data_IF_685540607135
#
_entry.id   IF_685540607135
#
_cell.length_a   1.000
_cell.length_b   1.000
_cell.length_c   1.000
_cell.angle_alpha   90.00
_cell.angle_beta   90.00
_cell.angle_gamma   90.00
#
_symmetry.space_group_name_H-M   'P 1'
#
loop_
_entity.id
_entity.type
_entity.pdbx_description
1 polymer ?
#
# COMPACT_ATOMS: atom_id res chain seq x y z
N UNK A 1 -6.28 -3.26 -10.09
CA UNK A 1 -6.43 -2.21 -9.75
C UNK A 1 -5.46 -1.62 -9.78
N UNK A 2 -5.17 -0.16 -10.34
CA UNK A 2 -3.89 0.84 -10.20
C UNK A 2 -3.85 1.88 -9.45
N UNK A 3 -3.45 2.19 -8.51
CA UNK A 3 -2.97 3.34 -7.79
C UNK A 3 -1.83 4.28 -7.81
N UNK A 4 -1.75 5.98 -8.40
CA UNK A 4 -0.60 6.32 -8.62
C UNK A 4 -0.28 6.95 -7.18
N UNK A 5 1.04 6.73 -6.82
CA UNK A 5 1.89 7.41 -6.23
C UNK A 5 3.15 8.26 -6.68
N UNK A 6 3.19 9.30 -6.11
CA UNK A 6 4.08 10.56 -6.55
C UNK A 6 4.23 10.23 -8.22
N UNK A 7 2.93 10.21 -8.96
CA UNK A 7 3.10 10.00 -10.72
C UNK A 7 3.40 8.28 -10.62
N UNK A 8 3.84 7.60 -10.24
CA UNK A 8 4.18 6.37 -10.64
C UNK A 8 3.23 5.43 -10.69
N UNK A 9 2.29 5.05 -11.61
CA UNK A 9 1.24 3.69 -11.11
C UNK A 9 2.00 2.33 -10.60
N UNK A 10 1.15 2.11 -10.05
CA UNK A 10 1.44 0.52 -8.82
C UNK A 10 0.09 -0.15 -8.91
N UNK A 11 0.08 -1.14 -9.30
CA UNK A 11 -0.93 -2.61 -9.41
C UNK A 11 -0.66 -3.06 -8.74
N UNK A 12 -2.87 -2.91 -8.27
CA UNK A 12 -2.51 -3.14 -6.19
C UNK A 12 -3.09 -4.50 -6.90
N UNK A 13 -3.00 -5.55 -6.03
CA UNK A 13 -3.10 -7.14 -6.71
C UNK A 13 -2.88 -7.73 -5.50
N UNK A 14 -4.02 -9.13 -5.38
CA UNK A 14 -3.94 -9.59 -4.35
C UNK A 14 -3.70 -10.88 -3.92
N UNK A 15 -3.17 -11.28 -2.81
CA UNK A 15 -1.94 -12.36 -2.64
C UNK A 15 -2.82 -13.48 -1.35
N UNK A 16 -2.19 -14.64 -1.04
CA UNK A 16 -2.54 -15.47 -0.51
C UNK A 16 -1.47 -15.87 0.55
N UNK A 17 -2.15 -15.75 1.69
CA UNK A 17 -0.65 -16.33 2.65
C UNK A 17 -0.31 -17.72 2.44
N UNK A 18 -1.67 -18.45 2.25
CA UNK A 18 -0.73 -20.30 1.81
C UNK A 18 -0.25 -20.44 0.78
N UNK A 19 0.17 -19.16 -0.24
CA UNK A 19 0.74 -19.38 -1.36
C UNK A 19 2.09 -18.17 -1.37
N UNK A 20 2.12 -17.04 -0.80
CA UNK A 20 3.05 -16.36 -0.43
C UNK A 20 3.35 -15.98 0.82
N UNK A 21 4.74 -16.54 1.27
CA UNK A 21 5.35 -15.93 2.39
C UNK A 21 5.58 -14.96 2.64
N UNK A 22 5.35 -13.67 1.61
CA UNK A 22 5.59 -12.06 2.19
C UNK A 22 3.74 -12.08 2.33
N UNK A 23 2.95 -12.41 1.77
CA UNK A 23 1.90 -11.93 1.81
C UNK A 23 0.90 -11.97 3.26
N UNK A 24 1.34 -11.19 4.14
CA UNK A 24 0.85 -10.90 5.91
C UNK A 24 -0.52 -10.29 5.35
N UNK A 25 -0.86 -9.09 5.67
CA UNK A 25 -1.96 -8.28 5.48
C UNK A 25 -1.59 -7.49 3.74
N UNK A 26 -0.28 -6.93 3.82
CA UNK A 26 -0.17 -6.18 2.78
C UNK A 26 1.10 -6.37 2.20
N UNK A 27 1.71 -5.73 1.34
CA UNK A 27 3.54 -5.65 0.91
C UNK A 27 3.50 -4.51 -0.27
N UNK A 28 4.49 -3.75 0.11
CA UNK A 28 4.97 -2.84 -1.32
C UNK A 28 6.26 -3.51 -1.49
N UNK A 29 6.22 -3.68 -3.24
CA UNK A 29 7.28 -4.25 -4.05
C UNK A 29 7.84 -2.88 -4.96
N UNK A 30 8.46 -2.00 -4.50
CA UNK A 30 9.01 -0.94 -4.89
C UNK A 30 10.01 -0.55 -6.59
N UNK A 31 10.34 -1.93 -6.25
CA UNK A 31 10.96 -2.29 -7.28
C UNK A 31 9.73 -2.54 -8.61
N UNK A 32 9.24 -3.08 -8.69
CA UNK A 32 8.23 -3.79 -9.58
C UNK A 32 7.39 -2.85 -9.94
N UNK A 33 6.52 -1.65 -8.65
CA UNK A 33 5.53 -0.64 -8.81
C UNK A 33 4.43 -1.53 -8.04
N UNK A 34 4.73 -2.37 -7.71
CA UNK A 34 3.02 -3.32 -7.29
C UNK A 34 2.76 -3.53 -5.74
N UNK A 35 1.70 -3.49 -5.14
CA UNK A 35 1.30 -3.28 -3.92
C UNK A 35 0.32 -4.64 -3.91
N UNK A 36 0.66 -5.96 -2.83
CA UNK A 36 0.00 -6.61 -2.62
C UNK A 36 -0.65 -6.45 -1.29
N UNK A 37 -2.01 -7.43 -1.36
CA UNK A 37 -3.12 -6.52 -0.88
C UNK A 37 -3.84 -8.28 0.26
N UNK A 38 -3.58 -8.67 0.86
CA UNK A 38 -4.39 -9.62 1.34
C UNK A 38 -5.43 -9.93 1.20
N UNK A 39 -5.50 -11.32 0.09
CA UNK A 39 -6.97 -11.08 -0.49
C UNK A 39 -8.71 -11.69 0.45
N UNK A 40 -8.38 -11.85 1.90
CA UNK A 40 -9.28 -11.57 2.29
C UNK A 40 -9.52 -10.24 3.19
N UNK A 41 -9.26 -9.39 3.27
CA UNK A 41 -8.98 -8.60 3.92
C UNK A 41 -10.10 -7.55 3.06
N UNK A 42 -11.13 -6.86 3.42
CA UNK A 42 -12.20 -6.32 3.33
C UNK A 42 -12.60 -5.32 3.69
N UNK A 43 -13.52 -3.88 3.02
CA UNK A 43 -13.84 -2.97 3.69
C UNK A 43 -12.58 -2.30 4.29
N UNK A 44 -13.11 -1.41 5.62
CA UNK A 44 -11.78 -0.78 5.92
C UNK A 44 -10.95 -1.43 6.34
N UNK A 45 -10.34 -3.06 6.75
CA UNK A 45 -9.27 -3.23 6.76
C UNK A 45 -8.51 -3.26 5.43
N UNK A 46 -9.24 -3.94 4.66
CA UNK A 46 -8.65 -3.86 3.35
C UNK A 46 -7.96 -2.21 3.01
N UNK A 47 -8.75 -1.09 2.86
CA UNK A 47 -8.52 0.20 2.43
C UNK A 47 -7.02 0.80 3.86
N UNK A 48 -7.33 0.21 4.93
CA UNK A 48 -5.79 0.99 6.16
C UNK A 48 -4.58 0.29 5.67
N UNK A 49 -4.96 -1.04 5.23
CA UNK A 49 -3.42 -1.75 4.30
C UNK A 49 -3.25 -1.20 3.56
N UNK A 50 -4.31 -0.93 2.41
CA UNK A 50 -3.34 -0.32 1.05
C UNK A 50 -3.26 1.37 1.52
N UNK A 51 -3.74 2.15 2.46
CA UNK A 51 -3.26 3.47 2.78
C UNK A 51 -2.01 3.24 3.97
N UNK A 52 -1.60 2.22 3.74
CA UNK A 52 -0.32 1.89 4.51
C UNK A 52 0.38 1.86 3.57
N UNK A 53 0.62 0.51 2.86
CA UNK A 53 1.31 0.49 1.47
C UNK A 53 1.63 1.87 0.75
N UNK A 54 0.79 2.06 0.13
CA UNK A 54 0.81 3.18 -0.15
C UNK A 54 1.71 4.42 0.52
N UNK A 55 1.83 4.73 1.59
CA UNK A 55 2.48 5.55 2.65
C UNK A 55 4.06 5.54 2.35
N UNK A 56 4.32 3.69 2.63
CA UNK A 56 5.63 3.20 2.10
C UNK A 56 6.10 3.97 1.31
N UNK A 57 5.66 3.75 -0.14
CA UNK A 57 5.83 4.26 -1.16
C UNK A 57 6.14 5.75 -1.13
N UNK A 58 5.26 6.51 -0.87
CA UNK A 58 5.36 7.93 -0.79
C UNK A 58 6.36 8.26 -0.47
N UNK A 59 6.92 8.08 0.92
CA UNK A 59 7.91 8.50 1.66
C UNK A 59 9.21 7.79 0.97
N UNK A 60 9.55 6.90 0.24
CA UNK A 60 10.70 6.26 -0.18
C UNK A 60 11.15 7.19 -1.80
N UNK A 61 9.44 7.58 -2.25
CA UNK A 61 9.82 8.44 -3.33
C UNK A 61 10.18 9.63 -3.32
N UNK A 62 9.97 10.22 -2.33
CA UNK A 62 10.01 11.76 -1.62
C UNK A 62 11.53 11.80 -1.07
N UNK A 63 12.20 10.70 -0.89
CA UNK A 63 13.33 10.61 -0.08
C UNK A 63 13.88 10.48 1.51
N UNK A 64 12.75 10.05 2.19
CA UNK A 64 12.37 10.09 3.24
C UNK A 64 12.88 8.57 3.58
N UNK A 65 13.53 7.74 3.27
CA UNK A 65 14.04 6.08 3.58
C UNK A 65 14.02 6.01 5.16
N UNK A 66 14.12 6.78 6.13
CA UNK A 66 14.06 6.18 7.56
C UNK A 66 12.77 6.36 8.07
N UNK A 67 11.69 7.60 7.24
CA UNK A 67 10.07 7.48 7.87
C UNK A 67 9.53 5.68 7.37
N UNK A 68 10.35 5.94 5.89
CA UNK A 68 9.72 5.12 5.11
C UNK A 68 10.27 3.54 5.85
N UNK A 69 11.49 3.24 6.60
CA UNK A 69 11.38 2.30 7.42
C UNK A 69 10.86 2.64 9.00
N UNK A 70 10.38 3.66 9.14
CA UNK A 70 9.48 3.68 10.68
C UNK A 70 8.37 3.08 10.79
N UNK A 71 7.61 1.99 10.75
CA UNK A 71 6.52 1.35 10.67
C UNK A 71 5.52 2.17 11.92
N UNK A 72 5.95 2.78 13.03
CA UNK A 72 4.81 3.39 13.55
C UNK A 72 4.23 4.91 13.43
N UNK A 73 5.39 5.25 12.58
CA UNK A 73 4.81 6.66 12.01
C UNK A 73 4.30 6.28 10.52
N UNK A 74 4.51 4.86 9.42
CA UNK A 74 3.86 5.03 8.28
C UNK A 74 2.35 4.58 8.82
N UNK A 75 2.39 3.62 9.72
CA UNK A 75 0.75 3.75 10.73
C UNK A 75 0.12 4.31 10.79
N UNK A 76 0.65 5.60 11.60
CA UNK A 76 -0.21 6.81 11.93
C UNK A 76 -0.59 7.28 10.88
N UNK A 77 0.44 7.68 9.52
CA UNK A 77 0.06 8.38 8.35
C UNK A 77 -0.63 7.79 7.52
N UNK A 78 -1.10 6.24 7.55
CA UNK A 78 -1.84 5.52 6.93
C UNK A 78 -3.30 5.52 7.37
N UNK A 79 -3.31 5.49 8.20
CA UNK A 79 -4.54 5.82 9.41
C UNK A 79 -5.15 7.34 9.04
N UNK A 80 -4.41 8.33 9.27
CA UNK A 80 -4.94 9.80 8.78
C UNK A 80 -5.25 9.57 7.30
N UNK A 81 -4.51 9.42 6.46
CA UNK A 81 -5.31 9.24 4.73
C UNK A 81 -6.23 8.55 4.79
N UNK A 82 -6.53 6.87 5.60
CA UNK A 82 -7.69 6.69 5.38
C UNK A 82 -8.93 7.28 5.79
N UNK A 83 -8.52 7.40 7.18
CA UNK A 83 -9.96 8.55 7.72
C UNK A 83 -10.36 9.87 6.94
N UNK A 84 -9.17 10.39 6.13
CA UNK A 84 -9.66 11.61 5.75
C UNK A 84 -10.01 11.59 4.01
N UNK A 85 -9.42 10.96 3.31
CA UNK A 85 -9.51 10.63 2.14
C UNK A 85 -9.97 9.11 1.40
N UNK A 86 -10.44 9.21 0.47
CA UNK A 86 -10.86 8.22 -0.61
C UNK A 86 -9.66 8.16 -1.48
N UNK A 87 -9.36 6.89 -1.61
CA UNK A 87 -8.48 6.32 -2.49
C UNK A 87 -8.59 6.30 -3.46
N UNK A 88 -8.21 6.58 -4.72
CA UNK A 88 -8.49 6.40 -6.34
C UNK A 88 -7.93 5.07 -7.00
N UNK A 89 -8.42 4.00 -7.15
CA UNK A 89 -8.29 2.99 -7.77
C UNK A 89 -8.79 2.60 -9.06
N UNK A 90 -7.66 2.61 -10.38
CA UNK A 90 -8.22 2.34 -11.63
C UNK A 90 -8.42 1.32 -11.84
N UNK A 91 -9.10 0.57 -12.93
CA UNK A 91 -8.94 -0.75 -13.81
C UNK A 91 -7.77 -0.33 -14.23
N UNK A 92 -6.90 -1.53 -15.03
CA UNK A 92 -6.02 -1.28 -15.76
C UNK A 92 -6.18 -1.80 -17.15
N UNK A 93 -6.07 -0.79 -18.40
CA UNK A 93 -6.29 -0.81 -19.28
C UNK A 93 -5.35 -1.67 -20.52
#
# INVERSE_FOLDING_TARGET
MIVNICGIPHDVVECDDNFDVDCHMGMIDHKNAVIKINKDLKGLNRKETLCHEMVHGMLLHIGYDDLCNNEQFVQAMGNAICQGFEIKEVNRE
#
